data_IF_965588397406
#
_entry.id   IF_965588397406
#
_cell.length_a   1.000
_cell.length_b   1.000
_cell.length_c   1.000
_cell.angle_alpha   90.00
_cell.angle_beta   90.00
_cell.angle_gamma   90.00
#
_symmetry.space_group_name_H-M   'P 1'
#
loop_
_entity.id
_entity.type
_entity.pdbx_description
1 polymer ?
#
# COMPACT_ATOMS: atom_id res chain seq x y z
N UNK A 1 -23.37 1.79 -4.30
CA UNK A 1 -22.37 1.56 -2.79
C UNK A 1 -21.56 2.13 -2.76
N UNK A 2 -20.92 3.00 -1.95
CA UNK A 2 -19.60 3.50 -1.71
C UNK A 2 -18.45 2.70 -0.49
N UNK A 3 -18.02 1.78 -1.05
CA UNK A 3 -16.70 0.80 -0.37
C UNK A 3 -15.84 1.89 0.21
N UNK A 4 -15.69 2.76 0.37
CA UNK A 4 -14.61 3.67 0.84
C UNK A 4 -14.62 2.79 2.82
N UNK A 5 -15.58 2.59 2.95
CA UNK A 5 -15.33 2.42 4.49
C UNK A 5 -14.52 1.33 5.01
N UNK A 6 -15.15 0.09 3.84
CA UNK A 6 -14.54 -1.03 4.22
C UNK A 6 -13.26 -0.64 4.27
N UNK A 7 -12.74 0.11 2.90
CA UNK A 7 -11.47 -0.40 2.78
C UNK A 7 -10.58 0.64 4.20
N UNK A 8 -11.13 1.90 5.11
CA UNK A 8 -10.50 2.30 5.76
C UNK A 8 -10.35 0.97 6.99
N UNK A 9 -11.69 0.46 7.03
CA UNK A 9 -11.53 -0.29 7.80
C UNK A 9 -10.88 -1.70 7.99
N UNK A 10 -10.03 -2.02 6.95
CA UNK A 10 -9.30 -3.18 6.54
C UNK A 10 -8.02 -2.36 6.67
N UNK A 11 -7.55 -1.24 6.61
CA UNK A 11 -6.30 -0.62 6.50
C UNK A 11 -6.29 -0.23 8.29
N UNK A 12 -6.73 0.25 8.85
CA UNK A 12 -6.92 0.30 10.27
C UNK A 12 -6.61 -1.07 10.69
N UNK A 13 -7.37 -2.34 10.38
CA UNK A 13 -7.06 -3.74 11.19
C UNK A 13 -5.88 -4.22 10.78
N UNK A 14 -5.28 -4.05 9.40
CA UNK A 14 -3.84 -4.42 9.10
C UNK A 14 -2.68 -3.80 9.84
N UNK A 15 -2.80 -1.91 10.27
CA UNK A 15 -1.96 -1.61 10.94
C UNK A 15 -2.12 -1.94 12.68
N UNK A 16 -3.09 -2.69 12.85
CA UNK A 16 -3.13 -2.79 14.39
C UNK A 16 -2.18 -4.48 14.44
N UNK A 17 -2.04 -5.03 13.21
CA UNK A 17 -1.56 -6.81 13.09
C UNK A 17 -0.01 -6.13 13.14
N UNK A 18 0.38 -5.05 12.26
CA UNK A 18 1.54 -4.84 12.11
C UNK A 18 2.37 -3.80 13.17
N UNK A 19 1.83 -3.48 13.90
CA UNK A 19 1.84 -2.36 15.31
C UNK A 19 2.39 -4.07 16.43
N UNK A 20 1.13 -4.69 16.34
CA UNK A 20 1.36 -5.81 17.43
C UNK A 20 2.75 -6.75 17.23
N UNK A 21 3.15 -6.65 15.76
CA UNK A 21 4.50 -7.66 15.35
C UNK A 21 5.30 -6.82 15.44
N UNK A 22 5.40 -5.57 15.72
CA UNK A 22 6.30 -4.42 15.70
C UNK A 22 7.12 -4.50 14.05
N UNK A 23 5.97 -4.49 12.97
CA UNK A 23 6.47 -4.75 11.32
C UNK A 23 7.15 -3.36 11.33
N UNK A 24 8.56 -3.31 10.28
CA UNK A 24 9.22 -2.21 10.06
C UNK A 24 8.75 -1.63 8.45
N UNK A 25 8.29 -2.98 7.62
CA UNK A 25 7.86 -3.07 6.60
C UNK A 25 7.31 -3.74 5.48
N UNK A 26 6.30 -3.32 5.29
CA UNK A 26 5.37 -3.72 4.52
C UNK A 26 5.67 -3.92 2.70
N UNK A 27 5.17 -5.05 2.10
CA UNK A 27 5.14 -5.36 0.49
C UNK A 27 3.21 -5.43 0.61
N UNK A 28 3.03 -4.70 -0.47
CA UNK A 28 1.90 -4.56 -0.88
C UNK A 28 1.94 -4.35 -2.39
N UNK A 29 1.07 -5.22 -2.47
CA UNK A 29 0.21 -5.48 -4.50
C UNK A 29 0.13 -4.14 -5.18
N UNK A 30 0.87 -4.43 -5.93
CA UNK A 30 0.46 -2.94 -6.47
C UNK A 30 -0.40 -2.56 -7.71
N UNK A 31 -0.68 -1.99 -8.42
CA UNK A 31 -2.22 -1.33 -8.58
C UNK A 31 -3.42 -1.57 -8.04
N UNK A 32 -3.35 -1.66 -6.59
CA UNK A 32 -4.57 -1.98 -5.51
C UNK A 32 -4.80 -0.73 -5.33
N UNK A 33 -6.47 -0.44 -5.35
CA UNK A 33 -7.22 1.10 -4.76
C UNK A 33 -6.38 0.69 -3.00
N UNK A 34 -6.38 -0.50 -2.15
CA UNK A 34 -5.96 -0.75 -1.20
C UNK A 34 -4.51 -0.17 -1.30
N UNK A 35 -3.57 -1.03 -1.86
CA UNK A 35 -2.30 -1.48 -1.55
C UNK A 35 -1.14 -0.79 -2.67
N UNK A 36 -1.48 -0.10 -4.16
CA UNK A 36 -0.74 0.50 -4.68
C UNK A 36 -0.14 1.41 -3.98
N UNK A 37 1.18 1.53 -4.56
CA UNK A 37 1.69 2.97 -3.79
C UNK A 37 2.25 3.59 -4.86
N UNK A 38 1.83 3.77 -6.32
CA UNK A 38 2.64 4.39 -7.28
C UNK A 38 1.31 5.53 -8.23
N UNK A 39 0.15 4.81 -8.67
CA UNK A 39 -0.66 4.91 -9.20
C UNK A 39 -2.28 4.41 -8.69
N UNK A 40 -2.90 5.39 -8.51
CA UNK A 40 -4.44 4.87 -8.41
C UNK A 40 -5.44 5.58 -9.59
N UNK A 41 -6.88 4.99 -9.67
CA UNK A 41 -7.65 5.29 -10.65
C UNK A 41 -8.06 6.74 -10.03
N UNK A 42 -8.41 7.83 -10.65
CA UNK A 42 -8.86 9.04 -10.79
C UNK A 42 -10.23 9.05 -10.01
N UNK A 43 -10.84 8.18 -10.16
CA UNK A 43 -12.53 8.00 -9.82
C UNK A 43 -12.96 8.26 -10.55
N UNK A 44 -13.01 8.18 -11.97
CA UNK A 44 -13.77 9.04 -13.01
C UNK A 44 -14.64 7.64 -13.55
N UNK A 45 -13.71 6.27 -13.55
CA UNK A 45 -14.11 5.21 -14.00
C UNK A 45 -13.91 5.17 -15.56
N UNK A 46 -13.19 6.09 -15.88
CA UNK A 46 -12.80 6.48 -17.81
C UNK A 46 -10.94 5.47 -17.69
N UNK A 47 -10.73 4.32 -16.72
CA UNK A 47 -9.25 3.65 -16.43
C UNK A 47 -8.10 4.58 -16.52
N UNK A 48 -8.36 6.41 -16.60
CA UNK A 48 -7.01 7.16 -16.21
C UNK A 48 -6.84 7.11 -14.87
N UNK A 49 -5.22 6.86 -14.46
CA UNK A 49 -4.64 6.73 -13.48
C UNK A 49 -3.97 7.94 -13.37
N UNK A 50 -4.04 8.26 -11.77
CA UNK A 50 -3.46 9.74 -11.27
C UNK A 50 -2.21 9.05 -10.20
N UNK A 51 -1.14 9.76 -9.99
CA UNK A 51 -0.23 9.74 -8.68
C UNK A 51 -1.32 9.64 -7.73
N UNK A 52 -0.88 8.27 -6.70
CA UNK A 52 -1.53 8.59 -5.69
C UNK A 52 -1.39 7.06 -5.46
N UNK A 53 -1.84 7.02 -3.60
CA UNK A 53 -1.51 5.89 -2.89
C UNK A 53 -3.09 5.36 -2.14
N UNK A 54 -3.30 3.84 -2.69
CA UNK A 54 -3.95 2.74 -1.87
C UNK A 54 -3.63 3.26 -0.26
N UNK A 55 -4.99 3.19 0.37
CA UNK A 55 -5.62 3.47 1.79
C UNK A 55 -4.61 2.83 2.85
N UNK A 56 -4.29 2.00 2.75
CA UNK A 56 -3.37 0.77 3.48
C UNK A 56 -2.05 1.42 3.67
N UNK A 57 -1.12 1.54 2.35
CA UNK A 57 -0.51 2.02 1.95
C UNK A 57 -0.07 3.29 2.49
N UNK A 58 -1.04 4.16 2.10
CA UNK A 58 -0.70 5.68 2.84
C UNK A 58 -0.80 5.43 4.34
N UNK A 59 -1.64 5.08 4.90
CA UNK A 59 -1.80 4.92 6.51
C UNK A 59 -0.36 4.19 7.16
N UNK A 60 0.11 3.42 6.34
CA UNK A 60 1.09 2.59 6.81
C UNK A 60 2.29 3.55 6.84
N UNK A 61 2.56 3.98 5.68
CA UNK A 61 3.70 5.04 5.60
C UNK A 61 3.71 6.26 6.94
N UNK A 62 2.62 6.96 7.02
CA UNK A 62 2.37 7.73 8.11
C UNK A 62 2.58 7.49 9.39
N UNK A 63 2.91 5.90 9.09
CA UNK A 63 3.15 5.48 11.15
C UNK A 63 4.52 5.25 10.83
N UNK A 64 5.15 5.29 9.90
CA UNK A 64 6.66 4.98 9.46
C UNK A 64 7.07 3.94 9.10
N UNK A 65 6.10 2.70 8.91
CA UNK A 65 6.15 1.62 8.20
C UNK A 65 6.73 1.70 6.43
N UNK A 66 7.95 1.05 6.61
CA UNK A 66 8.63 1.30 5.07
C UNK A 66 7.58 0.19 4.11
N UNK A 67 7.12 1.02 2.90
CA UNK A 67 6.23 0.18 1.86
C UNK A 67 6.58 0.04 1.10
N UNK A 68 6.63 -0.56 0.84
CA UNK A 68 7.38 -1.44 -0.97
C UNK A 68 6.37 -2.24 -2.07
N UNK A 69 6.55 -2.17 -2.88
CA UNK A 69 5.46 -3.21 -3.67
C UNK A 69 6.19 -4.22 -4.01
N UNK A 70 6.09 -5.44 -4.75
CA UNK A 70 6.46 -6.53 -4.63
C UNK A 70 7.68 -6.16 -5.65
N UNK A 71 7.24 -5.47 -6.60
CA UNK A 71 8.55 -4.80 -7.71
C UNK A 71 9.61 -4.34 -7.25
N UNK A 72 9.58 -2.95 -6.38
CA UNK A 72 10.89 -3.06 -5.22
C UNK A 72 11.11 -3.78 -4.81
N UNK A 73 10.73 -4.49 -3.61
CA UNK A 73 11.34 -5.40 -2.74
C UNK A 73 12.18 -6.65 -3.58
N UNK A 74 11.90 -6.99 -4.49
CA UNK A 74 12.60 -7.67 -5.75
C UNK A 74 13.55 -6.85 -6.22
N UNK A 75 13.74 -5.95 -6.65
CA UNK A 75 14.50 -5.18 -7.07
C UNK A 75 15.65 -5.10 -6.17
N UNK A 76 15.55 -4.50 -4.59
CA UNK A 76 16.16 -4.30 -3.43
C UNK A 76 17.10 -5.59 -3.19
N UNK A 77 15.78 -6.74 -3.45
CA UNK A 77 16.93 -8.00 -2.88
C UNK A 77 18.04 -8.20 -3.79
N UNK A 78 17.72 -8.03 -5.24
CA UNK A 78 18.76 -8.25 -6.09
C UNK A 78 20.32 -7.59 -5.89
N UNK A 79 20.28 -6.02 -5.34
CA UNK A 79 21.01 -5.38 -5.54
C UNK A 79 21.88 -5.67 -4.05
N UNK A 80 21.22 -6.01 -2.97
CA UNK A 80 21.96 -6.66 -1.82
C UNK A 80 22.82 -8.37 -2.02
N UNK A 81 22.62 -8.99 -3.32
CA UNK A 81 22.88 -10.09 -3.59
C UNK A 81 25.30 -9.88 -3.91
N UNK A 82 25.61 -8.83 -3.43
CA UNK A 82 27.10 -8.52 -3.99
C UNK A 82 27.90 -9.83 -3.25
#
# INVERSE_FOLDING_TARGET
>A
MNVSDAFIQGAYAALALAQEHQVTHAILKANSPSCGSDLIYDGTFTGHKIQGEGVTAALFRKQGIVVLTEHEFLQALKLTKR
#
